data_IF_450548887939
#
_entry.id   IF_450548887939
#
_cell.length_a   1.000
_cell.length_b   1.000
_cell.length_c   1.000
_cell.angle_alpha   90.00
_cell.angle_beta   90.00
_cell.angle_gamma   90.00
#
_symmetry.space_group_name_H-M   'P 1'
#
loop_
_entity.id
_entity.type
_entity.pdbx_description
1 polymer ?
#
# COMPACT_ATOMS: atom_id res chain seq x y z
N UNK A 1 26.87 34.56 -2.28
CA UNK A 1 26.78 32.96 -1.98
C UNK A 1 25.19 32.13 -1.72
N UNK A 2 24.78 31.74 -2.87
CA UNK A 2 23.72 30.81 -2.78
C UNK A 2 23.60 29.57 -1.88
N UNK A 3 22.45 29.52 -1.61
CA UNK A 3 22.47 27.97 -0.80
C UNK A 3 23.29 26.94 -1.51
N UNK A 4 23.40 26.95 -3.28
CA UNK A 4 23.90 25.77 -3.90
C UNK A 4 25.42 26.49 -4.03
N UNK A 5 25.72 27.72 -3.64
CA UNK A 5 27.10 27.40 -3.80
C UNK A 5 27.98 27.22 -2.61
N UNK A 6 27.26 27.52 -1.25
CA UNK A 6 27.35 27.06 -0.09
C UNK A 6 27.56 25.08 0.34
N UNK A 7 26.59 24.97 -0.35
CA UNK A 7 26.38 23.61 -0.75
C UNK A 7 27.88 22.94 -1.27
N UNK A 8 27.52 23.61 -2.58
CA UNK A 8 29.01 22.92 -3.23
C UNK A 8 30.21 22.96 -2.38
N UNK A 9 30.57 24.29 -2.24
CA UNK A 9 31.90 24.24 -1.15
C UNK A 9 32.03 23.77 0.28
N UNK A 10 31.22 23.50 0.50
CA UNK A 10 30.71 22.56 2.03
C UNK A 10 31.10 20.89 1.41
N UNK A 11 30.52 20.57 0.36
CA UNK A 11 30.86 19.11 -0.40
C UNK A 11 32.53 19.08 -0.77
N UNK A 12 32.86 20.47 -1.76
CA UNK A 12 33.98 20.07 -2.01
C UNK A 12 35.16 20.23 -0.64
N UNK A 13 35.26 21.00 -0.03
CA UNK A 13 35.14 21.12 1.13
C UNK A 13 35.28 19.18 2.04
N UNK A 14 34.27 18.66 1.97
CA UNK A 14 34.07 17.41 2.40
C UNK A 14 35.09 16.24 1.71
N UNK A 15 34.85 16.26 0.64
CA UNK A 15 35.61 15.11 -0.22
C UNK A 15 36.69 15.77 -1.49
N UNK A 16 37.55 16.97 -0.86
CA UNK A 16 38.25 17.15 -1.90
C UNK A 16 38.14 18.06 -3.16
N UNK A 17 38.76 18.72 -3.60
CA UNK A 17 38.60 19.49 -5.07
C UNK A 17 38.56 18.61 -6.21
N UNK A 18 39.31 17.81 -6.11
CA UNK A 18 39.82 16.41 -6.94
C UNK A 18 38.89 15.64 -7.57
N UNK A 19 38.15 15.15 -6.09
CA UNK A 19 37.03 14.24 -6.60
C UNK A 19 36.25 14.42 -6.67
N UNK A 20 35.62 16.05 -6.10
CA UNK A 20 34.13 17.03 -6.35
C UNK A 20 34.61 17.27 -7.71
N UNK A 21 35.33 17.85 -8.67
CA UNK A 21 35.41 17.80 -9.94
C UNK A 21 35.43 16.40 -10.90
N UNK A 22 35.97 15.14 -10.17
CA UNK A 22 35.68 14.17 -10.87
C UNK A 22 33.90 13.26 -10.79
N UNK A 23 33.39 13.74 -9.51
CA UNK A 23 32.14 13.05 -9.18
C UNK A 23 31.12 14.28 -9.68
N UNK A 24 31.34 15.55 -9.71
CA UNK A 24 30.21 16.26 -10.17
C UNK A 24 31.09 17.64 -11.50
N UNK A 25 31.13 16.68 -12.30
CA UNK A 25 31.38 17.77 -13.60
C UNK A 25 30.31 19.04 -14.05
N UNK A 26 30.91 20.27 -14.34
CA UNK A 26 30.13 21.48 -14.69
C UNK A 26 29.00 21.18 -14.96
N UNK A 27 28.69 20.18 -15.89
CA UNK A 27 27.26 19.43 -16.82
C UNK A 27 26.64 19.26 -15.53
N UNK A 28 26.64 19.05 -14.40
CA UNK A 28 25.90 18.33 -13.32
C UNK A 28 25.24 19.35 -12.08
N UNK A 29 24.06 19.93 -12.10
CA UNK A 29 22.94 20.77 -11.49
C UNK A 29 23.43 20.71 -10.43
N UNK A 30 24.00 21.03 -9.63
CA UNK A 30 23.84 21.04 -8.18
C UNK A 30 22.95 21.43 -7.51
N UNK A 31 21.82 22.93 -7.85
CA UNK A 31 20.80 22.79 -7.40
C UNK A 31 19.82 22.02 -7.97
N UNK A 32 19.65 21.08 -8.74
CA UNK A 32 18.66 20.44 -9.34
C UNK A 32 18.89 18.72 -7.84
N UNK A 33 20.02 18.81 -7.45
CA UNK A 33 20.17 18.02 -6.50
C UNK A 33 20.20 18.20 -5.07
N UNK A 34 20.24 19.55 -5.04
CA UNK A 34 19.80 20.09 -3.67
C UNK A 34 18.30 20.36 -3.74
N UNK A 35 17.76 20.69 -5.05
CA UNK A 35 16.65 20.93 -4.51
C UNK A 35 15.63 19.71 -4.56
N UNK A 36 16.09 18.71 -5.10
CA UNK A 36 15.49 17.15 -4.50
C UNK A 36 15.96 17.08 -3.27
N UNK A 37 17.48 16.68 -2.78
CA UNK A 37 16.98 16.53 -1.32
C UNK A 37 16.11 17.60 -0.45
N UNK A 38 15.93 19.12 -0.37
CA UNK A 38 15.20 19.51 -0.21
C UNK A 38 13.55 19.32 0.17
N UNK A 39 13.36 19.20 -1.49
CA UNK A 39 12.23 18.49 -1.81
C UNK A 39 11.71 16.71 -0.71
N UNK A 40 12.79 15.81 -1.08
CA UNK A 40 13.08 15.17 -0.07
C UNK A 40 12.84 15.19 1.52
N UNK A 41 13.51 16.04 1.96
CA UNK A 41 13.15 16.18 3.37
C UNK A 41 11.82 17.12 3.87
N UNK A 42 11.24 17.73 3.23
CA UNK A 42 9.84 18.46 2.98
C UNK A 42 9.05 17.44 2.76
N UNK A 43 9.20 16.58 1.93
CA UNK A 43 8.26 15.10 1.79
C UNK A 43 8.35 14.51 3.14
N UNK A 44 9.55 14.23 3.84
CA UNK A 44 9.43 12.84 5.08
C UNK A 44 8.90 13.80 5.88
N UNK A 45 9.08 15.02 6.03
CA UNK A 45 8.24 16.21 7.20
C UNK A 45 6.62 15.63 7.00
N UNK A 46 6.30 16.23 5.50
CA UNK A 46 4.82 15.68 5.27
C UNK A 46 4.22 14.30 5.52
N UNK A 47 5.02 12.99 5.16
CA UNK A 47 5.02 11.53 5.82
C UNK A 47 5.14 11.07 7.28
N UNK A 48 5.55 12.01 7.78
CA UNK A 48 5.68 11.88 9.19
C UNK A 48 4.33 12.74 9.95
N UNK A 49 4.17 14.00 9.35
CA UNK A 49 2.21 14.39 9.66
C UNK A 49 1.27 13.57 9.35
N UNK A 50 1.56 13.57 8.17
CA UNK A 50 0.50 11.96 7.27
C UNK A 50 0.25 10.92 8.38
N UNK A 51 1.31 9.96 8.54
CA UNK A 51 1.17 9.18 9.40
C UNK A 51 0.58 9.25 10.57
N UNK A 52 0.95 10.37 11.20
CA UNK A 52 0.38 10.71 12.70
C UNK A 52 -1.20 11.22 12.73
N UNK A 53 -1.65 11.86 11.31
CA UNK A 53 -3.02 12.20 11.26
C UNK A 53 -3.80 10.36 10.96
N UNK A 54 -3.18 9.75 10.09
CA UNK A 54 -3.84 8.22 9.92
C UNK A 54 -4.09 7.42 11.20
N UNK A 55 -2.73 7.68 12.23
CA UNK A 55 -3.11 6.76 13.26
C UNK A 55 -4.03 7.62 14.06
N UNK A 56 -4.38 8.38 14.20
CA UNK A 56 -5.12 9.39 15.11
C UNK A 56 -6.60 9.47 14.64
N UNK A 57 -7.19 9.48 13.01
CA UNK A 57 -8.29 8.90 12.66
C UNK A 57 -8.39 7.05 12.34
N UNK A 58 -7.29 6.52 12.67
CA UNK A 58 -7.43 5.12 12.72
C UNK A 58 -7.89 4.44 14.50
N UNK A 59 -7.17 5.11 15.30
CA UNK A 59 -7.84 5.37 16.51
C UNK A 59 -9.10 5.59 16.87
N UNK A 60 -9.68 7.29 16.21
CA UNK A 60 -10.75 7.50 16.01
C UNK A 60 -11.99 6.18 15.39
N UNK A 61 -11.18 5.88 14.35
CA UNK A 61 -12.12 5.12 13.47
C UNK A 61 -12.41 3.61 14.80
N UNK A 62 -11.37 3.32 15.48
CA UNK A 62 -11.65 1.89 16.18
C UNK A 62 -12.81 2.40 17.33
N UNK A 63 -12.74 3.83 18.12
CA UNK A 63 -12.87 4.01 18.88
C UNK A 63 -14.88 3.78 18.23
N UNK A 64 -15.13 4.62 17.47
CA UNK A 64 -16.58 5.27 17.43
C UNK A 64 -16.95 4.28 16.11
N UNK A 65 -16.20 2.75 15.96
CA UNK A 65 -16.60 1.50 14.95
C UNK A 65 -18.00 1.37 14.97
N UNK A 66 -18.59 1.60 16.32
CA UNK A 66 -20.38 0.80 16.56
C UNK A 66 -21.18 2.16 16.03
N UNK A 67 -20.78 3.43 16.34
CA UNK A 67 -21.27 4.55 16.42
C UNK A 67 -21.36 5.15 14.65
N UNK A 68 -20.09 4.76 14.23
CA UNK A 68 -20.36 4.55 12.47
C UNK A 68 -21.58 3.83 11.55
N UNK A 69 -21.02 2.55 12.32
CA UNK A 69 -21.85 1.42 11.62
C UNK A 69 -22.99 1.75 11.89
N UNK A 70 -23.50 1.79 13.12
CA UNK A 70 -25.32 2.06 13.16
C UNK A 70 -25.63 3.20 12.73
N UNK A 71 -25.02 4.62 12.10
CA UNK A 71 -25.41 5.27 11.52
C UNK A 71 -25.79 5.27 10.22
N UNK A 72 -24.58 4.58 9.55
CA UNK A 72 -25.11 3.69 8.28
C UNK A 72 -26.07 3.36 8.06
N UNK A 73 -26.39 1.99 8.97
CA UNK A 73 -27.15 1.43 8.75
C UNK A 73 -28.38 1.60 9.24
N UNK A 74 -28.90 3.10 9.89
CA UNK A 74 -30.34 3.77 9.83
C UNK A 74 -30.78 4.46 8.25
N UNK A 75 -29.46 4.37 7.39
CA UNK A 75 -30.29 5.40 6.22
C UNK A 75 -30.62 3.46 5.34
N UNK A 76 -30.62 2.89 5.27
CA UNK A 76 -30.49 1.51 4.99
C UNK A 76 -31.85 0.60 4.88
N UNK A 77 -32.53 0.33 4.24
CA UNK A 77 -33.91 -0.29 4.60
C UNK A 77 -33.96 -1.83 5.23
N UNK A 78 -35.00 -2.20 5.52
CA UNK A 78 -34.65 -3.06 6.99
C UNK A 78 -34.05 -4.63 6.26
N UNK A 79 -35.17 -5.07 4.95
CA UNK A 79 -34.31 -6.13 4.21
C UNK A 79 -32.74 -5.87 4.10
N UNK A 80 -31.94 -4.73 3.46
CA UNK A 80 -30.82 -4.93 3.21
C UNK A 80 -29.34 -4.87 4.56
N UNK A 81 -30.41 -4.50 5.49
CA UNK A 81 -29.34 -4.36 6.86
C UNK A 81 -28.15 -5.35 7.14
N UNK A 82 -29.18 -6.78 6.87
CA UNK A 82 -28.04 -7.65 7.39
C UNK A 82 -26.99 -8.02 6.42
N UNK A 83 -26.88 -7.20 5.18
CA UNK A 83 -25.97 -7.79 3.93
C UNK A 83 -25.25 -6.66 3.64
N UNK A 84 -25.39 -5.52 4.52
CA UNK A 84 -24.73 -3.95 4.08
C UNK A 84 -23.74 -3.82 5.57
N UNK A 85 -23.91 -4.57 6.99
CA UNK A 85 -23.46 -5.05 8.00
C UNK A 85 -22.47 -5.73 7.92
N UNK A 86 -22.51 -7.04 7.25
CA UNK A 86 -21.72 -7.91 6.51
C UNK A 86 -20.69 -7.50 6.19
N UNK A 87 -20.76 -6.58 5.42
CA UNK A 87 -20.02 -5.79 4.36
C UNK A 87 -19.01 -4.50 4.92
N UNK A 88 -19.45 -4.06 5.48
CA UNK A 88 -19.25 -2.97 6.71
C UNK A 88 -18.54 -3.68 7.50
N UNK A 89 -18.72 -4.75 8.26
CA UNK A 89 -17.77 -5.38 9.31
C UNK A 89 -16.83 -6.15 8.71
N UNK A 90 -16.81 -6.48 7.58
CA UNK A 90 -15.65 -7.25 6.80
C UNK A 90 -15.07 -6.26 6.08
N UNK A 91 -14.56 -5.00 5.90
CA UNK A 91 -14.19 -3.94 5.58
C UNK A 91 -13.47 -3.29 6.33
N UNK A 92 -13.95 -2.96 7.55
CA UNK A 92 -13.28 -2.54 8.61
C UNK A 92 -12.42 -3.58 8.99
N UNK A 93 -12.22 -4.83 9.44
CA UNK A 93 -11.28 -5.72 9.93
C UNK A 93 -10.58 -5.96 8.76
N UNK A 94 -10.82 -5.99 7.53
CA UNK A 94 -9.90 -5.76 6.26
C UNK A 94 -8.96 -4.71 6.36
N UNK A 95 -9.19 -4.11 6.82
CA UNK A 95 -8.60 -2.30 6.92
C UNK A 95 -7.64 -2.58 8.17
N UNK A 96 -7.92 -3.36 9.00
CA UNK A 96 -7.23 -3.25 10.52
C UNK A 96 -6.23 -3.96 10.69
N UNK A 97 -6.51 -5.11 8.94
CA UNK A 97 -5.23 -6.64 9.16
C UNK A 97 -4.20 -5.97 8.48
N UNK A 98 -5.20 -5.00 7.13
CA UNK A 98 -4.05 -4.34 6.49
C UNK A 98 -2.69 -3.32 6.89
N UNK A 99 -3.45 -2.42 8.00
CA UNK A 99 -3.01 -1.46 8.31
C UNK A 99 -1.74 -2.18 9.36
N UNK A 100 -2.19 -2.93 10.02
CA UNK A 100 -1.14 -4.01 11.04
C UNK A 100 0.35 -4.65 9.98
N UNK A 101 -0.62 -5.14 8.83
CA UNK A 101 0.76 -5.50 8.53
C UNK A 101 1.95 -4.79 7.57
N UNK A 102 0.92 -3.70 7.42
CA UNK A 102 1.73 -1.86 7.09
C UNK A 102 2.95 -1.75 7.78
N UNK A 103 2.41 -2.13 9.22
CA UNK A 103 3.11 -1.45 10.06
C UNK A 103 4.35 -2.60 10.60
N UNK A 104 4.09 -3.86 10.86
CA UNK A 104 5.29 -4.70 10.53
C UNK A 104 6.65 -4.91 9.27
N UNK A 105 5.59 -4.01 8.22
CA UNK A 105 6.78 -4.10 7.18
C UNK A 105 7.63 -2.88 7.23
N UNK A 106 6.57 -1.56 7.61
CA UNK A 106 7.92 -0.54 8.32
C UNK A 106 8.58 -0.78 8.91
N UNK A 107 8.24 -1.54 9.91
CA UNK A 107 9.24 -2.08 11.34
C UNK A 107 10.27 -2.63 11.20
N UNK A 108 10.26 -3.68 9.86
CA UNK A 108 11.40 -4.38 9.55
C UNK A 108 11.89 -3.93 8.27
N UNK A 109 11.43 -3.11 7.63
CA UNK A 109 12.64 -2.43 6.60
C UNK A 109 13.31 -1.19 7.49
N UNK A 110 12.78 -0.68 8.18
CA UNK A 110 13.35 -0.20 9.33
C UNK A 110 14.27 -0.54 10.09
N UNK A 111 14.22 -1.39 10.69
CA UNK A 111 15.10 -2.51 11.75
C UNK A 111 16.44 -2.92 10.86
N UNK A 112 16.03 -3.77 9.33
CA UNK A 112 16.85 -4.24 8.55
C UNK A 112 17.93 -3.20 8.36
N UNK A 113 17.11 -2.37 7.68
CA UNK A 113 18.19 -0.83 7.40
C UNK A 113 19.07 -0.37 8.17
N UNK A 114 18.81 -0.51 9.49
CA UNK A 114 19.32 0.29 10.51
C UNK A 114 20.83 -0.84 10.74
N UNK A 115 20.35 -2.09 10.85
CA UNK A 115 21.10 -3.37 10.97
C UNK A 115 22.20 -3.27 9.98
N UNK A 116 22.14 -3.02 8.52
CA UNK A 116 22.92 -2.89 7.38
C UNK A 116 23.86 -2.22 7.49
N UNK A 117 23.47 -0.84 7.53
CA UNK A 117 24.54 0.43 7.73
C UNK A 117 25.04 -0.08 9.30
N UNK A 118 24.89 -0.19 10.15
CA UNK A 118 25.67 -0.96 11.14
C UNK A 118 26.85 -1.51 11.02
N UNK A 119 26.04 -2.78 10.10
CA UNK A 119 26.97 -3.97 9.83
C UNK A 119 28.41 -3.87 8.87
N UNK A 120 27.88 -2.76 7.43
CA UNK A 120 28.80 -2.34 6.91
C UNK A 120 29.60 -1.03 7.54
N UNK A 121 29.48 -0.54 8.39
CA UNK A 121 30.13 0.10 9.00
C UNK A 121 29.32 1.85 8.63
N UNK A 122 28.36 1.86 8.10
CA UNK A 122 27.82 3.29 7.70
C UNK A 122 27.49 4.05 8.71
N UNK A 123 27.56 5.29 9.08
CA UNK A 123 27.40 5.90 10.17
C UNK A 123 26.03 6.47 9.83
N UNK A 124 25.61 7.04 11.16
CA UNK A 124 23.90 7.45 10.73
C UNK A 124 22.78 6.13 11.13
N UNK A 125 23.29 4.74 11.18
CA UNK A 125 22.16 3.80 10.39
C UNK A 125 21.17 3.98 11.40
N UNK A 126 21.17 4.63 12.87
CA UNK A 126 19.64 4.84 13.57
C UNK A 126 18.80 5.79 12.99
N UNK A 127 19.38 6.70 12.52
CA UNK A 127 18.85 8.18 12.07
C UNK A 127 18.23 7.86 10.41
N UNK A 128 18.74 7.03 10.16
CA UNK A 128 18.29 6.45 7.97
C UNK A 128 17.63 5.42 8.61
N UNK A 129 17.78 4.61 8.96
CA UNK A 129 16.48 3.63 9.61
C UNK A 129 15.04 3.80 9.82
N UNK A 130 15.23 5.13 10.95
CA UNK A 130 14.19 5.79 11.45
C UNK A 130 13.35 6.76 10.01
N UNK A 131 14.27 7.01 9.12
CA UNK A 131 13.85 7.59 7.68
C UNK A 131 12.94 6.19 7.28
N UNK A 132 13.93 5.16 6.66
CA UNK A 132 13.34 4.22 6.37
C UNK A 132 12.04 3.68 6.66
N UNK A 133 11.94 3.38 7.98
CA UNK A 133 10.92 3.08 8.38
C UNK A 133 9.40 4.12 7.87
N UNK A 134 9.54 5.24 7.86
CA UNK A 134 8.34 5.73 7.66
C UNK A 134 8.53 6.04 5.93
N UNK A 135 9.42 6.22 4.93
CA UNK A 135 9.07 5.98 3.95
C UNK A 135 8.65 4.55 3.37
N UNK A 136 8.76 3.45 3.98
CA UNK A 136 8.34 2.13 3.64
C UNK A 136 6.86 2.20 3.53
N UNK A 137 5.92 3.20 4.32
CA UNK A 137 4.66 3.40 4.48
C UNK A 137 3.94 3.44 3.00
N UNK A 138 5.12 4.08 2.04
CA UNK A 138 4.50 3.94 0.30
C UNK A 138 5.31 3.09 -0.36
N UNK A 139 4.37 2.08 -1.00
CA UNK A 139 4.66 0.70 -1.03
C UNK A 139 5.91 0.76 -2.73
N UNK A 140 6.48 0.46 -3.07
CA UNK A 140 7.37 0.36 -4.25
C UNK A 140 8.27 1.54 -4.31
N UNK A 141 8.11 2.58 -3.57
CA UNK A 141 9.33 3.71 -3.53
C UNK A 141 9.48 4.12 -2.33
N UNK A 142 8.43 3.70 -1.60
CA UNK A 142 9.39 4.21 -0.32
C UNK A 142 11.07 3.53 0.32
N UNK A 143 10.90 2.33 0.14
CA UNK A 143 12.40 2.21 -0.20
C UNK A 143 13.59 2.19 -0.77
N UNK A 144 13.23 3.03 -1.87
CA UNK A 144 13.85 3.74 -3.34
C UNK A 144 14.67 5.03 -2.49
N UNK A 145 13.57 5.78 -2.02
CA UNK A 145 13.60 7.27 -1.33
C UNK A 145 14.94 7.38 0.13
N UNK A 146 14.32 6.23 0.16
CA UNK A 146 15.56 6.12 1.69
C UNK A 146 17.06 5.43 1.66
N UNK A 147 17.19 4.61 0.45
CA UNK A 147 18.05 4.18 -0.13
C UNK A 147 19.08 5.39 -0.41
N UNK A 148 18.91 6.35 -1.26
CA UNK A 148 19.57 7.21 -1.97
C UNK A 148 20.48 8.32 -0.88
N UNK A 149 20.07 8.88 -0.11
CA UNK A 149 20.78 9.18 1.17
C UNK A 149 21.82 8.33 1.93
N UNK A 150 21.51 7.43 1.89
CA UNK A 150 22.09 5.84 2.33
C UNK A 150 23.20 5.29 1.97
N UNK A 151 23.41 5.47 0.68
CA UNK A 151 23.91 5.65 -0.74
C UNK A 151 25.18 6.61 -0.80
N UNK A 152 24.64 7.57 -0.74
CA UNK A 152 25.51 9.21 -0.35
C UNK A 152 26.22 8.58 0.38
N UNK A 153 25.54 8.65 1.65
CA UNK A 153 26.71 8.89 3.24
C UNK A 153 27.83 7.24 2.93
N UNK A 154 27.08 6.32 2.57
CA UNK A 154 27.64 5.38 1.99
C UNK A 154 29.44 5.38 1.50
N UNK A 155 28.96 6.17 0.43
CA UNK A 155 30.07 6.60 -0.39
C UNK A 155 31.01 7.13 -0.15
N UNK A 156 30.46 8.29 0.60
CA UNK A 156 31.27 9.82 0.87
C UNK A 156 32.33 9.32 2.25
N UNK A 157 31.61 8.59 3.43
CA UNK A 157 31.88 8.38 4.88
C UNK A 157 32.94 7.21 4.94
N UNK A 158 32.41 6.10 3.72
CA UNK A 158 33.53 4.49 4.19
C UNK A 158 34.12 4.48 1.97
N UNK A 159 32.98 4.71 1.31
CA UNK A 159 33.70 4.53 0.23
C UNK A 159 33.00 3.29 -1.04
N UNK A 160 33.04 3.38 -2.23
CA UNK A 160 32.28 2.95 -3.16
C UNK A 160 32.15 1.15 -2.92
N UNK A 161 32.97 0.53 -2.19
CA UNK A 161 33.16 -0.80 -1.78
C UNK A 161 31.53 -1.23 -0.71
N UNK A 162 31.44 0.40 0.01
CA UNK A 162 30.22 0.04 0.79
C UNK A 162 29.03 0.54 0.44
N UNK A 163 29.45 1.56 -0.48
CA UNK A 163 28.00 1.12 -1.88
C UNK A 163 27.21 0.06 -2.03
N UNK A 164 28.36 -0.83 -2.83
CA UNK A 164 27.94 -1.76 -3.59
C UNK A 164 27.73 -3.23 -2.89
N UNK A 165 28.26 -3.02 -1.05
CA UNK A 165 27.45 -4.32 -0.23
C UNK A 165 26.21 -3.61 0.29
N UNK A 166 25.68 -2.60 0.36
CA UNK A 166 24.78 -1.58 1.02
C UNK A 166 23.56 -1.82 -0.08
N UNK A 167 23.89 -1.62 -1.34
CA UNK A 167 22.50 -2.35 -2.32
C UNK A 167 22.56 -3.37 -2.07
N UNK A 168 23.62 -4.50 -2.29
CA UNK A 168 23.16 -5.69 -2.19
C UNK A 168 22.73 -6.05 -0.84
N UNK A 169 22.78 -5.67 0.07
CA UNK A 169 22.08 -6.07 1.27
C UNK A 169 20.03 -5.16 0.89
N UNK A 170 20.31 -3.90 0.86
CA UNK A 170 19.27 -3.75 0.70
C UNK A 170 18.06 -4.80 -0.67
N UNK A 171 18.70 -5.24 -1.81
CA UNK A 171 17.74 -6.17 -2.58
C UNK A 171 17.80 -7.33 -1.54
N UNK A 172 17.93 -8.08 -0.55
CA UNK A 172 18.14 -8.79 0.26
C UNK A 172 16.95 -8.91 1.31
N UNK A 173 16.80 -7.14 1.93
CA UNK A 173 15.96 -6.47 2.66
C UNK A 173 14.14 -6.89 1.02
N UNK A 174 14.43 -6.40 -0.02
CA UNK A 174 13.61 -6.14 -0.58
C UNK A 174 12.71 -7.87 -1.02
N UNK A 175 13.86 -8.83 -1.23
CA UNK A 175 13.10 -10.21 -1.40
C UNK A 175 12.63 -10.98 -0.19
N UNK A 176 13.10 -10.30 1.13
CA UNK A 176 12.43 -10.79 2.46
C UNK A 176 11.20 -10.31 2.27
N UNK A 177 11.13 -9.16 2.43
CA UNK A 177 9.27 -8.39 2.30
C UNK A 177 8.36 -8.78 1.31
N UNK A 178 9.38 -8.77 0.18
CA UNK A 178 8.02 -9.32 -0.77
C UNK A 178 7.66 -10.92 -1.15
N UNK A 179 9.22 -12.07 -0.32
CA UNK A 179 8.36 -13.08 -0.64
C UNK A 179 8.15 -13.35 0.45
N UNK A 180 8.08 -13.04 2.00
CA UNK A 180 8.00 -13.49 3.36
C UNK A 180 6.94 -12.77 4.14
N UNK A 181 7.50 -11.01 4.50
CA UNK A 181 6.91 -10.54 4.85
C UNK A 181 5.50 -10.03 4.16
N UNK A 182 4.94 -9.47 2.94
CA UNK A 182 4.31 -9.33 2.36
C UNK A 182 2.94 -10.48 2.62
N UNK A 183 3.20 -11.77 2.21
CA UNK A 183 2.66 -12.89 2.44
C UNK A 183 2.14 -13.24 3.86
N UNK A 184 3.04 -13.28 4.88
CA UNK A 184 2.88 -13.32 6.03
C UNK A 184 1.80 -12.62 6.53
N UNK A 185 1.98 -11.45 6.24
CA UNK A 185 1.72 -10.31 7.53
C UNK A 185 0.14 -9.70 6.49
N UNK A 186 0.16 -9.63 5.75
CA UNK A 186 -0.94 -8.88 4.34
C UNK A 186 -1.68 -10.28 3.65
N UNK A 187 -1.52 -11.69 4.33
CA UNK A 187 -1.83 -12.46 2.75
C UNK A 187 -3.20 -12.85 2.64
N UNK A 188 -3.55 -13.17 1.28
CA UNK A 188 -4.43 -13.59 0.66
C UNK A 188 -6.00 -12.80 0.79
N UNK A 189 -5.67 -11.33 1.73
CA UNK A 189 -6.97 -10.82 2.13
C UNK A 189 -7.46 -10.55 0.85
N UNK A 190 -6.69 -9.73 -0.27
CA UNK A 190 -7.03 -8.95 -1.62
C UNK A 190 -6.55 -9.45 -2.84
N UNK A 191 -7.49 -10.95 -3.50
CA UNK A 191 -7.00 -11.39 -4.63
C UNK A 191 -7.19 -10.52 -5.75
N UNK A 192 -7.11 -9.25 -5.72
CA UNK A 192 -7.22 -8.24 -6.30
C UNK A 192 -5.97 -7.78 -7.40
N UNK A 193 -6.09 -8.26 -8.59
CA UNK A 193 -5.25 -7.47 -9.91
C UNK A 193 -3.97 -6.75 -9.28
N UNK A 194 -2.96 -6.63 -9.48
CA UNK A 194 -1.74 -5.22 -8.56
C UNK A 194 -1.77 -4.43 -9.42
N UNK A 195 -2.47 -4.29 -10.58
CA UNK A 195 -3.19 -3.33 -11.39
C UNK A 195 -4.15 -2.45 -10.87
N UNK A 196 -5.33 -2.93 -10.57
CA UNK A 196 -5.81 -2.38 -9.54
C UNK A 196 -5.67 -1.45 -8.43
N UNK A 197 -4.74 -2.46 -7.64
CA UNK A 197 -3.86 -1.59 -6.46
C UNK A 197 -3.39 -0.34 -7.03
N UNK A 198 -2.22 -0.79 -8.02
CA UNK A 198 -1.92 0.17 -8.29
C UNK A 198 -2.41 1.61 -8.96
N UNK A 199 -3.36 1.65 -9.84
CA UNK A 199 -4.43 2.75 -10.13
C UNK A 199 -5.04 2.88 -8.94
N UNK A 200 -5.28 2.28 -7.80
CA UNK A 200 -6.18 2.91 -6.80
C UNK A 200 -5.15 3.91 -6.09
N UNK A 201 -3.95 3.38 -5.76
CA UNK A 201 -2.67 3.91 -5.06
C UNK A 201 -2.44 5.14 -5.90
N UNK A 202 -3.04 4.98 -7.23
CA UNK A 202 -2.36 6.74 -7.47
C UNK A 202 -3.33 7.27 -7.72
N UNK A 203 -4.64 6.81 -7.75
CA UNK A 203 -5.87 7.75 -7.81
C UNK A 203 -6.06 8.60 -6.39
N UNK A 204 -5.73 7.33 -4.93
CA UNK A 204 -5.74 7.73 -3.93
C UNK A 204 -4.38 9.13 -3.55
N UNK A 205 -3.24 8.60 -3.92
CA UNK A 205 -2.46 9.70 -4.12
C UNK A 205 -2.81 10.89 -4.65
N UNK A 206 -3.15 11.28 -5.96
CA UNK A 206 -3.58 12.60 -6.29
C UNK A 206 -4.98 12.99 -5.46
N UNK A 207 -5.41 12.37 -5.09
CA UNK A 207 -6.95 12.77 -4.60
C UNK A 207 -6.79 13.52 -3.26
N UNK A 208 -6.07 12.55 -2.50
CA UNK A 208 -5.49 12.69 -0.66
C UNK A 208 -4.14 12.12 -0.11
N UNK A 209 -3.00 12.45 -1.54
CA UNK A 209 -1.89 12.69 -1.36
C UNK A 209 -1.52 11.32 -0.60
N UNK A 210 -0.51 11.01 0.19
CA UNK A 210 -0.19 9.76 0.82
C UNK A 210 -1.12 9.14 1.50
N UNK A 211 -2.17 9.74 2.45
CA UNK A 211 -3.16 9.56 3.18
C UNK A 211 -4.11 8.67 2.06
N UNK A 212 -4.50 9.32 0.77
CA UNK A 212 -5.54 8.80 -0.10
C UNK A 212 -4.84 7.53 -0.77
N UNK A 213 -3.57 7.67 -0.91
CA UNK A 213 -2.58 6.31 -1.14
C UNK A 213 -2.92 4.97 -0.43
N UNK A 214 -3.07 5.00 1.02
CA UNK A 214 -2.33 4.10 1.74
C UNK A 214 -4.03 3.52 2.02
N UNK A 215 -4.90 4.01 1.89
CA UNK A 215 -6.27 3.72 2.21
C UNK A 215 -7.11 3.79 0.74
N UNK A 216 -6.25 3.85 -0.33
CA UNK A 216 -6.38 2.98 -1.48
C UNK A 216 -6.66 1.35 -1.86
N UNK A 217 -5.58 1.17 -1.04
CA UNK A 217 -5.51 -0.52 -1.21
C UNK A 217 -6.44 -0.95 -0.36
N UNK A 218 -7.12 -0.72 0.47
CA UNK A 218 -8.21 -1.44 1.46
C UNK A 218 -9.86 -1.08 0.11
N UNK A 219 -9.76 0.10 0.10
CA UNK A 219 -10.89 0.66 -0.59
C UNK A 219 -10.85 -0.29 -1.62
N UNK A 220 -9.90 -0.57 -2.95
CA UNK A 220 -10.03 -1.81 -3.69
C UNK A 220 -10.13 -3.16 -3.48
N UNK A 221 -9.80 -3.50 -2.39
CA UNK A 221 -10.14 -4.52 -1.60
C UNK A 221 -11.77 -4.79 -1.06
N UNK A 222 -12.20 -3.66 -1.18
CA UNK A 222 -13.63 -3.40 -0.35
C UNK A 222 -14.23 -3.58 -1.60
N UNK A 223 -13.84 -2.99 -2.91
CA UNK A 223 -14.79 -2.58 -4.22
C UNK A 223 -14.73 -4.28 -4.14
N UNK A 224 -13.86 -4.97 -5.03
CA UNK A 224 -13.38 -6.23 -4.98
C UNK A 224 -14.08 -7.19 -4.38
N UNK A 225 -14.63 -7.05 -2.63
CA UNK A 225 -14.99 -8.49 -2.02
C UNK A 225 -16.65 -7.89 -2.70
N UNK A 226 -17.29 -6.22 -2.58
CA UNK A 226 -18.11 -6.09 -2.51
C UNK A 226 -18.67 -6.68 -4.22
N UNK A 227 -17.76 -6.18 -5.26
CA UNK A 227 -18.04 -7.08 -7.09
C UNK A 227 -18.74 -8.42 -6.48
N UNK A 228 -17.55 -9.35 -5.86
CA UNK A 228 -17.82 -10.75 -5.65
C UNK A 228 -18.86 -10.97 -4.86
N UNK A 229 -19.25 -10.49 -3.83
CA UNK A 229 -20.13 -11.10 -2.69
C UNK A 229 -21.70 -10.40 -3.35
N UNK A 230 -21.75 -9.52 -4.54
CA UNK A 230 -22.71 -8.71 -5.09
C UNK A 230 -23.13 -9.60 -6.25
N UNK A 231 -22.25 -9.37 -7.34
CA UNK A 231 -22.53 -10.27 -8.40
C UNK A 231 -22.52 -11.60 -8.30
N UNK A 232 -21.89 -11.84 -7.85
CA UNK A 232 -22.38 -13.85 -7.80
C UNK A 232 -23.34 -14.37 -7.09
N UNK A 233 -23.87 -13.69 -6.32
CA UNK A 233 -24.54 -14.24 -5.09
C UNK A 233 -26.42 -13.69 -6.65
N UNK A 234 -26.06 -12.81 -7.00
CA UNK A 234 -27.19 -12.31 -8.15
C UNK A 234 -27.15 -13.04 -9.61
N UNK A 235 -26.30 -13.53 -9.94
CA UNK A 235 -26.26 -14.79 -10.83
C UNK A 235 -26.69 -15.90 -10.48
N UNK A 236 -26.84 -16.42 -9.51
CA UNK A 236 -27.04 -18.03 -8.62
C UNK A 236 -28.31 -17.64 -8.21
N UNK A 237 -28.74 -16.64 -8.07
CA UNK A 237 -30.00 -16.29 -7.34
C UNK A 237 -31.15 -16.37 -8.97
N UNK A 238 -30.64 -15.55 -9.96
CA UNK A 238 -30.85 -15.02 -11.52
C UNK A 238 -31.14 -16.57 -12.07
N UNK A 239 -29.63 -17.24 -11.76
CA UNK A 239 -29.59 -19.05 -12.22
C UNK A 239 -30.91 -20.21 -11.94
N UNK A 240 -31.11 -20.02 -10.41
CA UNK A 240 -32.03 -20.51 -9.88
C UNK A 240 -33.57 -20.27 -10.07
N UNK A 241 -34.03 -19.28 -9.93
CA UNK A 241 -34.84 -18.72 -10.57
C UNK A 241 -35.29 -19.24 -12.12
N UNK A 242 -34.79 -19.10 -12.89
CA UNK A 242 -34.44 -19.67 -14.04
C UNK A 242 -35.11 -21.12 -14.35
N UNK A 243 -34.15 -21.63 -13.54
CA UNK A 243 -34.44 -23.16 -13.20
C UNK A 243 -35.76 -23.69 -12.77
N UNK A 244 -36.07 -22.99 -11.62
CA UNK A 244 -37.44 -23.41 -11.12
C UNK A 244 -38.65 -22.77 -11.99
N UNK A 245 -38.46 -21.92 -12.99
CA UNK A 245 -39.43 -21.37 -14.37
C UNK A 245 -39.07 -22.93 -15.32
N UNK A 246 -37.92 -23.02 -15.55
CA UNK A 246 -38.27 -24.42 -16.44
C UNK A 246 -38.75 -25.55 -16.01
N UNK A 247 -38.72 -25.88 -14.03
CA UNK A 247 -39.22 -27.13 -14.04
C UNK A 247 -40.61 -27.00 -13.88
N UNK A 248 -40.86 -25.81 -13.90
CA UNK A 248 -42.80 -25.32 -13.58
C UNK A 248 -43.09 -25.46 -14.96
N UNK A 249 -42.46 -24.98 -16.09
CA UNK A 249 -43.30 -25.54 -17.26
C UNK A 249 -42.90 -26.65 -17.79
N UNK A 250 -42.17 -27.36 -17.43
CA UNK A 250 -41.96 -28.63 -17.98
C UNK A 250 -43.46 -29.32 -17.44
N UNK A 251 -43.16 -29.27 -15.98
CA UNK A 251 -44.38 -30.31 -15.22
C UNK A 251 -45.78 -29.71 -15.51
N UNK A 252 -45.97 -28.67 -15.97
CA UNK A 252 -47.30 -28.46 -16.62
C UNK A 252 -47.41 -28.96 -18.10
N UNK A 253 -46.55 -28.86 -18.86
CA UNK A 253 -47.01 -29.57 -20.20
C UNK A 253 -46.71 -31.00 -19.96
N UNK A 254 -46.04 -31.33 -19.03
CA UNK A 254 -46.32 -32.61 -19.07
C UNK A 254 -47.74 -33.37 -18.35
N UNK A 255 -48.18 -32.63 -17.58
CA UNK A 255 -49.70 -32.96 -16.58
C UNK A 255 -50.96 -32.53 -18.09
N UNK A 256 -50.74 -31.65 -19.23
CA UNK A 256 -51.38 -31.15 -20.26
C UNK A 256 -51.22 -32.73 -21.33
N UNK A 257 -50.16 -32.90 -21.70
CA UNK A 257 -49.71 -34.16 -22.25
C UNK A 257 -50.89 -35.53 -21.91
N UNK A 258 -50.72 -35.86 -20.39
CA UNK A 258 -51.32 -36.79 -19.73
C UNK A 258 -52.60 -36.72 -19.64
N UNK A 259 -53.35 -35.26 -19.48
CA UNK A 259 -54.83 -35.06 -20.07
C UNK A 259 -55.34 -34.88 -21.49
N UNK A 260 -54.40 -35.01 -22.38
CA UNK A 260 -55.05 -34.86 -23.51
C UNK A 260 -54.95 -36.23 -24.49
N UNK A 261 -54.22 -37.14 -23.58
CA UNK A 261 -54.02 -39.02 -24.03
C UNK A 261 -55.84 -39.62 -23.92
N UNK A 262 -56.48 -39.56 -24.78
CA UNK A 262 -57.96 -40.52 -24.98
C UNK A 262 -57.76 -41.78 -24.04
N UNK A 263 -58.73 -42.08 -22.84
CA UNK A 263 -59.25 -43.06 -22.82
C UNK A 263 -58.95 -44.33 -23.48
N UNK A 264 -58.30 -45.37 -23.48
CA UNK A 264 -58.18 -46.26 -24.30
C UNK A 264 -59.40 -47.32 -24.25
N UNK A 265 -60.60 -47.44 -24.73
CA UNK A 265 -61.84 -48.01 -25.08
C UNK A 265 -61.82 -49.17 -25.32
#
# INVERSE_FOLDING_TARGET
>A
PGIVDSFATWIEGLIGTEAFNQLFPDEVDLSFLLGGLLDLTLSTISVIASLVVIVIIEIFLLIERRHLLNGVLEFMDTEDRPATRYILTTGIDSLGKYLRGLFISMAFIGIATTVGMWLIGIPYAIPMGIIAFFTAAIPYIGGLFALVPILIIAGVEVGPGAVLLMIGWQIIIQQIEGSIITPTVQGKAINVSPLVVMLGVTAGITLGGLVGGIIAIPIAALIGVGLRGVVIPMRRRAEAREQARRAAYLAARKAEAEASVPDPA
#
